data_IF_866188832754
#
_entry.id   IF_866188832754
#
_cell.length_a   1.000
_cell.length_b   1.000
_cell.length_c   1.000
_cell.angle_alpha   90.00
_cell.angle_beta   90.00
_cell.angle_gamma   90.00
#
_symmetry.space_group_name_H-M   'P 1'
#
loop_
_entity.id
_entity.type
_entity.pdbx_description
1 polymer ?
#
# COMPACT_ATOMS: atom_id res chain seq x y z
N UNK A 1 -8.02 19.07 6.91
CA UNK A 1 -8.19 18.47 8.01
C UNK A 1 -8.40 16.84 7.42
N UNK A 2 -7.33 16.09 7.48
CA UNK A 2 -7.80 14.90 7.43
C UNK A 2 -9.18 14.06 8.35
N UNK A 3 -9.97 13.36 8.08
CA UNK A 3 -11.09 12.52 9.56
C UNK A 3 -11.42 11.19 8.33
N UNK A 4 -12.44 10.50 9.00
CA UNK A 4 -12.84 9.64 8.68
C UNK A 4 -13.41 9.54 7.20
N UNK A 5 -14.03 10.23 7.20
CA UNK A 5 -14.44 10.08 5.63
C UNK A 5 -13.11 10.30 4.60
N UNK A 6 -12.59 11.13 4.90
CA UNK A 6 -10.84 11.47 3.87
C UNK A 6 -10.16 9.93 3.64
N UNK A 7 -10.23 9.09 4.61
CA UNK A 7 -9.78 7.77 4.78
C UNK A 7 -10.44 6.74 4.35
N UNK A 8 -11.87 7.04 4.75
CA UNK A 8 -12.59 6.13 3.71
C UNK A 8 -12.27 6.11 2.31
N UNK A 9 -12.05 7.42 1.45
CA UNK A 9 -11.48 7.46 0.00
C UNK A 9 -10.21 7.07 0.56
N UNK A 10 -9.57 7.24 0.84
CA UNK A 10 -7.91 6.98 0.89
C UNK A 10 -7.91 5.34 1.02
N UNK A 11 -8.65 4.68 1.20
CA UNK A 11 -8.84 3.25 1.45
C UNK A 11 -9.30 2.17 0.39
N UNK A 12 -10.59 3.28 -0.20
CA UNK A 12 -10.88 2.76 -1.65
C UNK A 12 -10.18 3.33 -2.60
N UNK A 13 -9.42 4.49 -2.67
CA UNK A 13 -8.20 4.28 -3.41
C UNK A 13 -6.76 3.16 -3.00
N UNK A 14 -6.89 2.99 -2.33
CA UNK A 14 -5.77 1.96 -2.32
C UNK A 14 -6.18 0.28 -2.70
N UNK A 15 -7.59 -0.07 -2.28
CA UNK A 15 -8.43 -0.99 -2.83
C UNK A 15 -8.25 -1.24 -4.81
N UNK A 16 -8.77 0.25 -5.24
CA UNK A 16 -8.64 0.16 -6.60
C UNK A 16 -7.34 -0.10 -7.20
N UNK A 17 -6.33 -0.02 -6.51
CA UNK A 17 -4.82 0.26 -7.35
C UNK A 17 -4.90 -1.61 -7.63
N UNK A 18 -4.01 -1.31 -9.00
CA UNK A 18 -4.10 -3.03 -9.80
C UNK A 18 -2.54 -3.64 -8.85
N UNK A 19 -1.99 -2.89 -8.12
CA UNK A 19 -0.91 -3.78 -7.39
C UNK A 19 -1.55 -3.94 -5.53
N UNK A 20 -2.47 -3.65 -5.49
CA UNK A 20 -3.00 -3.67 -4.16
C UNK A 20 -3.55 -5.50 -4.10
N UNK A 21 -2.89 -6.41 -2.86
CA UNK A 21 -3.11 -7.58 -3.07
C UNK A 21 -4.64 -8.07 -2.35
N UNK A 22 -5.29 -9.36 -2.77
CA UNK A 22 -6.72 -9.66 -2.21
C UNK A 22 -6.69 -9.54 -0.92
N UNK A 23 -6.17 -9.90 0.00
CA UNK A 23 -6.04 -9.73 1.44
C UNK A 23 -5.99 -8.08 2.01
N UNK A 24 -5.10 -7.04 1.57
CA UNK A 24 -5.35 -6.09 1.94
C UNK A 24 -6.56 -5.38 1.30
N UNK A 25 -7.19 -5.55 -0.09
CA UNK A 25 -8.93 -5.14 -0.24
C UNK A 25 -9.45 -5.61 0.97
N UNK A 26 -9.56 -6.82 1.39
CA UNK A 26 -10.92 -7.46 2.16
C UNK A 26 -10.47 -6.84 3.34
N UNK A 27 -9.36 -6.44 3.82
CA UNK A 27 -8.89 -5.61 5.17
C UNK A 27 -9.32 -4.05 4.97
N UNK A 28 -9.04 -3.82 4.00
CA UNK A 28 -10.35 -2.12 3.53
C UNK A 28 -11.68 -2.43 3.79
N UNK A 29 -12.16 -3.21 2.93
CA UNK A 29 -14.18 -3.16 2.74
C UNK A 29 -14.63 -4.02 4.09
N UNK A 30 -13.37 -4.61 4.78
CA UNK A 30 -13.72 -4.94 6.32
C UNK A 30 -14.01 -3.50 7.24
N UNK A 31 -12.64 -3.34 6.90
CA UNK A 31 -13.07 -1.79 7.87
C UNK A 31 -14.34 -0.92 7.61
N UNK A 32 -14.40 -0.70 6.21
CA UNK A 32 -15.38 0.14 5.90
C UNK A 32 -16.64 -0.40 6.24
N UNK A 33 -17.11 -1.43 5.91
CA UNK A 33 -18.09 -2.11 6.49
C UNK A 33 -18.36 -2.07 8.24
N UNK A 34 -17.56 -2.24 9.07
CA UNK A 34 -17.13 -1.93 10.41
C UNK A 34 -17.64 -0.21 11.05
N UNK A 35 -17.54 0.61 9.86
CA UNK A 35 -17.88 1.82 10.56
C UNK A 35 -19.16 1.93 11.02
N UNK A 36 -18.92 2.42 12.53
CA UNK A 36 -20.26 2.57 13.67
C UNK A 36 -20.60 1.84 13.66
N UNK A 37 -20.18 0.41 14.14
CA UNK A 37 -20.16 -1.05 14.63
C UNK A 37 -19.31 -1.19 15.66
N UNK A 38 -19.61 -2.08 16.60
CA UNK A 38 -18.49 -2.46 17.73
C UNK A 38 -17.50 -3.41 17.28
N UNK A 39 -17.63 -3.53 15.95
CA UNK A 39 -15.99 -4.39 15.78
C UNK A 39 -15.27 -3.17 14.53
N UNK A 40 -15.50 -1.56 14.67
CA UNK A 40 -14.50 -0.69 14.07
C UNK A 40 -13.42 -1.06 14.65
N UNK A 41 -12.90 -0.60 15.39
CA UNK A 41 -11.80 -0.78 16.26
C UNK A 41 -10.96 -2.21 15.59
N UNK A 42 -11.11 -3.10 15.78
CA UNK A 42 -10.99 -4.15 15.69
C UNK A 42 -10.40 -3.96 13.86
N UNK A 43 -11.42 -4.21 13.08
CA UNK A 43 -11.33 -3.91 11.66
C UNK A 43 -10.09 -3.01 11.46
N UNK A 44 -9.94 -1.44 12.30
CA UNK A 44 -9.00 -0.60 11.94
C UNK A 44 -7.82 -1.15 11.99
N UNK A 45 -7.36 -1.48 13.43
CA UNK A 45 -6.06 -2.67 13.76
C UNK A 45 -5.88 -3.46 12.85
N UNK A 46 -6.84 -4.65 12.14
CA UNK A 46 -6.05 -5.59 11.31
C UNK A 46 -5.99 -4.91 9.59
N UNK A 47 -6.46 -3.88 9.78
CA UNK A 47 -5.93 -3.11 8.25
C UNK A 47 -4.99 -1.92 8.49
N UNK A 48 -4.86 -1.83 9.31
CA UNK A 48 -3.01 -0.96 9.69
C UNK A 48 -2.23 -1.64 9.59
N UNK A 49 -2.47 -2.99 10.38
CA UNK A 49 -1.13 -4.28 10.74
C UNK A 49 -1.34 -4.89 9.06
N UNK A 50 -2.20 -4.91 8.49
CA UNK A 50 -2.28 -5.42 6.86
C UNK A 50 -1.16 -4.66 5.83
N UNK A 51 -1.34 -2.97 6.07
CA UNK A 51 -1.20 -2.04 5.32
C UNK A 51 0.94 -1.98 5.87
N UNK A 52 0.85 -2.31 6.78
CA UNK A 52 2.29 -2.29 7.38
C UNK A 52 3.03 -3.06 6.98
N UNK A 53 2.22 -4.87 6.78
CA UNK A 53 3.36 -5.98 6.36
C UNK A 53 3.04 -5.38 4.25
N UNK A 54 2.60 -4.88 3.50
CA UNK A 54 2.66 -4.89 2.15
C UNK A 54 2.48 -3.58 1.72
N UNK A 55 3.15 -2.52 2.85
CA UNK A 55 3.92 -1.41 2.05
C UNK A 55 5.15 -2.01 2.03
N UNK A 56 6.08 -2.21 0.68
CA UNK A 56 7.45 -2.44 0.39
C UNK A 56 8.76 -1.49 0.85
N UNK A 57 9.52 -1.84 1.22
CA UNK A 57 10.87 -0.69 0.96
C UNK A 57 11.43 -0.47 -0.40
N UNK A 58 11.80 0.46 -0.76
CA UNK A 58 12.56 0.75 -1.95
C UNK A 58 13.43 -0.58 -2.10
N UNK A 59 14.46 -0.99 -1.25
CA UNK A 59 15.41 -1.84 -1.45
C UNK A 59 14.67 -3.20 -1.93
N UNK A 60 13.89 -3.48 -1.10
CA UNK A 60 12.93 -5.11 -1.57
C UNK A 60 12.55 -4.72 -2.89
N UNK A 61 11.99 -3.49 -3.70
CA UNK A 61 11.80 -3.46 -5.11
C UNK A 61 12.47 -3.53 -5.96
N UNK A 62 13.61 -3.01 -6.05
CA UNK A 62 14.97 -3.27 -6.70
C UNK A 62 15.51 -4.30 -6.67
N UNK A 63 15.51 -5.30 -5.41
CA UNK A 63 15.71 -6.73 -5.77
C UNK A 63 14.61 -7.22 -6.31
N UNK A 64 13.52 -7.52 -6.32
CA UNK A 64 12.52 -8.00 -6.75
C UNK A 64 12.60 -7.81 -8.34
N UNK A 65 12.30 -6.75 -8.89
CA UNK A 65 12.68 -6.39 -10.10
C UNK A 65 13.67 -6.56 -11.02
N UNK A 66 14.80 -7.02 -10.33
CA UNK A 66 16.06 -8.00 -10.64
C UNK A 66 15.93 -9.47 -11.10
N UNK A 67 14.50 -9.82 -10.41
CA UNK A 67 14.84 -11.17 -10.45
C UNK A 67 13.63 -11.43 -11.86
N UNK A 68 14.07 -13.08 -12.08
CA UNK A 68 13.32 -13.51 -13.35
C UNK A 68 12.13 -13.40 -12.78
N UNK A 69 11.69 -13.72 -11.62
CA UNK A 69 9.90 -13.39 -11.42
C UNK A 69 9.25 -12.27 -11.96
N UNK A 70 10.40 -11.33 -11.71
CA UNK A 70 9.59 -9.57 -11.88
C UNK A 70 9.66 -9.44 -13.55
N UNK A 71 10.59 -10.66 -14.60
CA UNK A 71 10.73 -10.23 -15.91
C UNK A 71 9.71 -11.25 -16.33
N UNK A 72 8.97 -12.27 -15.37
CA UNK A 72 7.66 -13.27 -15.89
C UNK A 72 6.66 -12.40 -15.08
N UNK A 73 6.35 -11.66 -14.60
CA UNK A 73 5.35 -10.95 -13.65
C UNK A 73 4.88 -9.69 -14.50
N UNK A 74 5.72 -8.56 -14.81
CA UNK A 74 5.51 -7.80 -15.74
C UNK A 74 5.85 -7.58 -16.86
N UNK A 75 7.04 -8.47 -17.52
CA UNK A 75 7.33 -8.30 -19.01
C UNK A 75 8.93 -7.66 -18.37
N UNK A 76 10.27 -7.98 -19.02
CA UNK A 76 11.45 -7.95 -19.06
C UNK A 76 11.77 -6.57 -18.95
N UNK A 77 11.32 -5.39 -20.08
CA UNK A 77 11.80 -4.35 -20.09
C UNK A 77 10.84 -3.48 -19.30
N UNK A 78 9.71 -3.80 -18.73
CA UNK A 78 9.04 -3.32 -17.54
C UNK A 78 9.46 -3.56 -16.47
N UNK A 79 10.19 -4.61 -15.93
CA UNK A 79 10.53 -4.84 -14.93
C UNK A 79 12.51 -4.14 -14.88
N UNK A 80 12.95 -3.92 -15.93
CA UNK A 80 13.89 -2.69 -15.98
C UNK A 80 13.65 -1.41 -15.82
N UNK A 81 12.72 -1.15 -15.75
CA UNK A 81 11.79 0.80 -15.68
C UNK A 81 11.57 0.69 -14.65
N UNK A 82 11.07 -0.28 -13.69
CA UNK A 82 10.95 -0.56 -12.39
C UNK A 82 11.87 -0.14 -10.87
N UNK A 83 12.77 -1.08 -11.59
CA UNK A 83 14.03 -1.34 -11.16
C UNK A 83 14.77 0.39 -10.92
N UNK A 84 15.09 0.75 -12.15
CA UNK A 84 15.50 1.95 -12.43
C UNK A 84 14.91 3.08 -11.83
N UNK A 85 13.31 2.78 -11.70
CA UNK A 85 12.70 4.39 -10.96
C UNK A 85 12.85 4.25 -9.58
N UNK A 86 13.12 2.77 -9.24
CA UNK A 86 12.99 2.27 -7.57
C UNK A 86 14.41 2.76 -7.35
N UNK A 87 15.35 2.87 -7.70
CA UNK A 87 17.02 2.86 -7.86
C UNK A 87 17.10 4.80 -7.87
N UNK A 88 16.24 5.57 -8.79
CA UNK A 88 16.05 6.78 -8.57
C UNK A 88 15.12 7.63 -7.31
N UNK A 89 14.34 6.52 -6.68
CA UNK A 89 13.57 7.23 -5.67
C UNK A 89 14.44 7.08 -4.68
N UNK A 90 15.30 5.82 -4.72
CA UNK A 90 15.89 5.51 -3.45
C UNK A 90 17.55 6.43 -3.11
N UNK A 91 17.57 7.13 -4.59
CA UNK A 91 18.85 8.12 -4.58
C UNK A 91 18.24 9.07 -4.30
N UNK A 92 17.34 9.32 -4.38
CA UNK A 92 16.49 11.24 -4.03
C UNK A 92 16.15 10.99 -2.47
N UNK A 93 16.44 9.49 -1.50
CA UNK A 93 15.97 9.41 -0.09
C UNK A 93 14.37 8.59 0.28
N UNK A 94 14.10 8.02 -0.94
CA UNK A 94 13.08 7.41 -0.25
C UNK A 94 13.41 6.01 0.27
N UNK A 95 12.38 6.05 1.27
CA UNK A 95 12.61 4.65 2.13
C UNK A 95 11.81 3.35 1.43
N UNK A 96 10.23 3.71 1.05
CA UNK A 96 9.37 3.03 0.90
C UNK A 96 9.19 2.91 -1.06
N UNK A 97 8.58 1.64 -1.39
CA UNK A 97 8.20 2.16 -2.47
C UNK A 97 7.02 3.25 -3.18
N UNK A 98 7.37 3.83 -4.10
CA UNK A 98 6.07 5.30 -4.80
C UNK A 98 4.54 4.67 -5.26
N UNK A 99 4.82 3.42 -5.58
CA UNK A 99 3.66 2.88 -6.33
C UNK A 99 1.86 3.20 -5.63
N UNK A 100 1.61 3.45 -6.45
CA UNK A 100 -0.29 4.04 -5.91
C UNK A 100 -0.17 3.33 -4.99
N UNK A 101 -0.11 1.74 -4.64
CA UNK A 101 -0.72 0.98 -3.52
C UNK A 101 -0.06 1.57 -2.23
N UNK A 102 1.38 1.80 -2.18
CA UNK A 102 2.79 2.21 -0.88
C UNK A 102 2.43 3.02 -0.66
N UNK A 103 1.86 4.45 -1.77
CA UNK A 103 1.28 6.19 -1.23
C UNK A 103 0.61 5.80 -0.89
N UNK A 104 -0.69 4.88 -0.88
CA UNK A 104 -2.25 5.49 -0.18
C UNK A 104 -1.98 4.71 1.22
N UNK A 105 -0.84 3.92 1.04
CA UNK A 105 -1.21 3.14 2.39
C UNK A 105 -0.31 3.53 3.21
N UNK A 106 0.62 4.63 3.12
CA UNK A 106 1.50 4.91 3.80
C UNK A 106 0.97 6.27 4.73
N UNK A 107 0.17 6.91 3.63
CA UNK A 107 -1.05 8.52 3.70
C UNK A 107 -1.94 7.68 4.75
N UNK A 108 -2.25 6.28 4.99
CA UNK A 108 -3.18 6.26 6.12
C UNK A 108 -2.49 5.67 7.41
N UNK A 109 -1.42 4.90 6.51
CA UNK A 109 -0.54 5.03 8.53
C UNK A 109 0.02 6.25 8.83
N UNK A 110 0.11 7.41 8.64
CA UNK A 110 0.54 8.58 8.74
C UNK A 110 -0.53 8.82 9.99
N UNK A 111 -1.81 9.02 8.98
CA UNK A 111 -3.13 9.00 9.80
C UNK A 111 -3.56 8.05 10.80
N UNK A 112 -3.27 7.24 11.00
CA UNK A 112 -3.97 6.18 11.15
C UNK A 112 -4.55 6.15 13.16
N UNK A 113 -4.81 7.83 13.59
CA UNK A 113 -5.18 7.68 15.05
C UNK A 113 -6.63 8.34 14.53
N UNK A 114 -6.83 8.71 12.84
CA UNK A 114 -8.02 9.33 12.67
C UNK A 114 -8.98 7.92 12.25
N UNK A 115 -8.29 6.70 12.40
CA UNK A 115 -9.31 5.47 11.95
C UNK A 115 -9.02 4.43 13.45
N UNK A 116 -8.11 4.59 14.00
CA UNK A 116 -7.59 3.98 15.29
C UNK A 116 -9.08 4.51 16.44
#
# INVERSE_FOLDING_TARGET
>A
MENKNSMVLKVNELMATPSCCAELKEAGQKWIDAIGTDQEKESANNLIKEISADILLVDDVINFTKSSMAAEQFGAERAKKIAKHAEEIKAAGAKYCDCPACTAGLEILQHKDVIL
#
